data_IF_902857870671
#
_entry.id   IF_902857870671
#
_cell.length_a   1.000
_cell.length_b   1.000
_cell.length_c   1.000
_cell.angle_alpha   90.00
_cell.angle_beta   90.00
_cell.angle_gamma   90.00
#
_symmetry.space_group_name_H-M   'P 1'
#
loop_
_entity.id
_entity.type
_entity.pdbx_description
1 polymer ?
#
# COMPACT_ATOMS: atom_id res chain seq x y z
N UNK A 1 7.11 -12.50 -28.98
CA UNK A 1 6.29 -12.00 -30.04
C UNK A 1 6.87 -10.78 -30.46
N UNK A 2 6.59 -9.85 -29.46
CA UNK A 2 7.19 -8.43 -29.67
C UNK A 2 8.39 -7.75 -30.11
N UNK A 3 9.32 -9.09 -29.84
CA UNK A 3 10.65 -8.91 -30.46
C UNK A 3 11.03 -9.85 -31.66
N UNK A 4 10.36 -10.69 -31.31
CA UNK A 4 10.70 -11.69 -32.37
C UNK A 4 9.84 -10.85 -33.89
N UNK A 5 8.47 -10.44 -33.57
CA UNK A 5 8.02 -9.59 -34.48
C UNK A 5 9.21 -8.61 -35.51
N UNK A 6 10.00 -8.31 -35.21
CA UNK A 6 10.89 -6.70 -35.22
C UNK A 6 12.09 -7.53 -35.96
N UNK A 7 12.32 -8.81 -35.46
CA UNK A 7 13.51 -9.35 -35.89
C UNK A 7 13.48 -9.55 -37.28
N UNK A 8 12.46 -9.41 -38.33
CA UNK A 8 12.53 -10.00 -39.74
C UNK A 8 12.49 -8.39 -40.54
N UNK A 9 12.87 -7.29 -40.21
CA UNK A 9 12.94 -6.18 -41.00
C UNK A 9 13.80 -4.81 -40.26
N UNK A 10 14.34 -4.63 -39.42
CA UNK A 10 13.97 -3.51 -38.95
C UNK A 10 15.63 -3.19 -38.35
N UNK A 11 15.69 -1.56 -38.79
CA UNK A 11 17.46 -1.45 -38.13
C UNK A 11 17.67 -1.78 -36.86
N UNK A 12 18.89 -2.19 -37.10
CA UNK A 12 19.51 -2.96 -35.24
C UNK A 12 19.36 -2.02 -34.34
N UNK A 13 18.88 -0.37 -34.82
CA UNK A 13 18.61 0.52 -33.23
C UNK A 13 17.42 0.30 -33.06
N UNK A 14 15.88 -0.03 -33.51
CA UNK A 14 14.87 0.16 -33.53
C UNK A 14 14.77 -1.36 -32.79
N UNK A 15 15.79 -2.43 -33.11
CA UNK A 15 15.46 -3.92 -32.37
C UNK A 15 15.99 -3.76 -30.89
N UNK A 16 17.06 -2.72 -30.61
CA UNK A 16 17.59 -2.45 -29.46
C UNK A 16 16.64 -1.84 -28.14
N UNK A 17 16.10 -0.51 -28.71
CA UNK A 17 15.07 0.20 -27.67
C UNK A 17 13.91 -0.81 -27.52
N UNK A 18 13.34 -1.49 -28.60
CA UNK A 18 12.48 -2.37 -28.57
C UNK A 18 12.21 -3.66 -27.13
N UNK A 19 14.11 -4.21 -27.64
CA UNK A 19 14.12 -5.01 -26.52
C UNK A 19 14.49 -4.39 -25.08
N UNK A 20 14.71 -3.49 -25.17
CA UNK A 20 15.26 -2.17 -23.82
C UNK A 20 13.27 -2.13 -23.11
N UNK A 21 12.67 -1.92 -23.82
CA UNK A 21 11.40 -1.56 -23.72
C UNK A 21 10.78 -2.87 -22.81
N UNK A 22 10.80 -3.87 -23.59
CA UNK A 22 9.81 -5.49 -23.17
C UNK A 22 10.94 -5.68 -22.15
N UNK A 23 12.40 -6.08 -21.89
CA UNK A 23 13.01 -6.09 -20.78
C UNK A 23 12.69 -5.31 -19.77
N UNK A 24 12.53 -4.63 -19.65
CA UNK A 24 11.77 -3.37 -18.41
C UNK A 24 10.16 -3.26 -18.04
N UNK A 25 9.77 -3.67 -19.29
CA UNK A 25 8.20 -4.59 -18.59
C UNK A 25 8.06 -5.99 -17.83
N UNK A 26 9.41 -6.66 -18.36
CA UNK A 26 9.05 -8.22 -17.92
C UNK A 26 9.77 -7.93 -16.69
N UNK A 27 10.96 -7.15 -16.54
CA UNK A 27 11.61 -7.33 -15.03
C UNK A 27 10.95 -6.54 -13.86
N UNK A 28 10.40 -5.58 -14.57
CA UNK A 28 9.40 -4.87 -14.17
C UNK A 28 7.66 -5.75 -13.09
N UNK A 29 7.81 -6.68 -13.30
CA UNK A 29 6.35 -7.74 -13.69
C UNK A 29 6.71 -8.62 -13.06
N UNK A 30 7.88 -9.32 -13.00
CA UNK A 30 8.63 -10.09 -12.61
C UNK A 30 8.86 -9.30 -10.55
N UNK A 31 9.14 -8.50 -10.69
CA UNK A 31 9.90 -8.01 -9.40
C UNK A 31 8.27 -7.58 -8.88
N UNK A 32 7.21 -7.28 -9.32
CA UNK A 32 5.62 -7.29 -8.66
C UNK A 32 5.59 -8.57 -7.96
N UNK A 33 5.47 -9.40 -8.92
CA UNK A 33 4.91 -10.94 -8.90
C UNK A 33 5.70 -11.49 -7.56
N UNK A 34 7.28 -11.15 -7.80
CA UNK A 34 8.03 -11.60 -6.80
C UNK A 34 7.58 -11.42 -5.24
N UNK A 35 7.60 -9.85 -5.42
CA UNK A 35 6.46 -9.21 -4.31
C UNK A 35 5.01 -9.45 -3.81
N UNK A 36 4.31 -9.84 -4.93
CA UNK A 36 2.91 -10.06 -4.00
C UNK A 36 2.89 -11.58 -3.91
N UNK A 37 3.96 -12.53 -4.47
CA UNK A 37 3.48 -14.09 -3.81
C UNK A 37 3.63 -14.36 -2.60
N UNK A 38 3.97 -13.49 -1.87
CA UNK A 38 4.30 -13.49 -0.27
C UNK A 38 3.21 -12.77 0.62
N UNK A 39 2.50 -11.79 -0.49
CA UNK A 39 1.78 -11.00 0.20
C UNK A 39 0.29 -11.26 0.72
N UNK A 40 -0.23 -10.93 1.58
CA UNK A 40 -1.86 -11.11 2.09
C UNK A 40 -2.83 -9.85 1.09
N UNK A 41 -3.48 -10.25 0.30
CA UNK A 41 -4.46 -9.18 -0.10
C UNK A 41 -5.11 -8.54 0.83
N UNK A 42 -4.84 -7.22 0.28
CA UNK A 42 -5.16 -6.00 1.59
C UNK A 42 -3.99 -5.28 2.29
N UNK A 43 -2.78 -5.84 2.46
CA UNK A 43 -1.62 -5.18 2.84
C UNK A 43 -0.91 -4.19 2.34
N UNK A 44 -0.23 -3.35 2.75
CA UNK A 44 0.80 -2.05 2.84
C UNK A 44 1.24 -2.06 1.57
N UNK A 45 1.89 -4.13 1.41
CA UNK A 45 2.99 -4.73 0.63
C UNK A 45 2.56 -4.53 -1.30
N UNK A 46 1.05 -4.77 -1.10
CA UNK A 46 0.10 -5.04 -2.32
C UNK A 46 0.19 -3.88 -3.02
N UNK A 47 -0.09 -2.38 -2.00
CA UNK A 47 -0.37 -1.27 -2.38
C UNK A 47 0.87 -0.73 -3.28
N UNK A 48 2.21 -0.87 -2.19
CA UNK A 48 3.53 -0.48 -2.65
C UNK A 48 3.93 -0.74 -3.88
N UNK A 49 3.55 -2.51 -4.23
CA UNK A 49 4.26 -2.93 -5.11
C UNK A 49 3.07 -1.77 -6.45
N UNK A 50 2.07 -2.40 -6.31
CA UNK A 50 0.79 -1.34 -7.16
C UNK A 50 1.19 0.00 -7.71
N UNK A 51 1.46 0.58 -6.91
CA UNK A 51 1.76 2.00 -6.80
C UNK A 51 3.48 1.94 -7.05
N UNK A 52 3.93 1.49 -7.36
CA UNK A 52 5.85 1.44 -7.82
C UNK A 52 5.78 1.25 -9.03
N UNK A 53 5.20 0.55 -9.97
CA UNK A 53 4.99 0.25 -10.89
C UNK A 53 4.77 1.74 -11.92
N UNK A 54 5.95 1.81 -12.36
CA UNK A 54 6.12 3.25 -13.80
C UNK A 54 5.60 2.95 -14.64
N UNK A 55 4.51 2.97 -15.06
CA UNK A 55 3.53 2.69 -16.45
C UNK A 55 3.57 3.85 -17.10
N UNK A 56 3.59 5.09 -16.75
CA UNK A 56 3.14 6.03 -17.42
C UNK A 56 4.46 5.95 -18.75
N UNK A 57 5.94 5.72 -18.07
CA UNK A 57 6.81 5.93 -19.09
C UNK A 57 7.14 5.04 -19.85
N UNK A 58 6.71 3.71 -19.76
CA UNK A 58 6.53 2.96 -20.66
C UNK A 58 5.21 2.85 -21.79
N UNK A 59 4.30 3.46 -21.13
CA UNK A 59 3.60 3.94 -22.52
C UNK A 59 3.81 5.50 -23.53
N UNK A 60 4.30 6.44 -22.39
CA UNK A 60 5.42 6.93 -23.91
C UNK A 60 6.39 6.55 -24.38
N UNK A 61 7.21 5.74 -23.98
CA UNK A 61 8.31 5.12 -24.73
C UNK A 61 7.84 4.09 -25.59
N UNK A 62 6.44 3.60 -25.56
CA UNK A 62 6.17 2.51 -26.53
C UNK A 62 5.07 3.53 -27.74
N UNK A 63 4.81 4.60 -27.43
CA UNK A 63 3.97 5.52 -28.54
C UNK A 63 5.06 6.25 -28.69
N UNK A 64 6.39 6.59 -28.54
CA UNK A 64 7.29 6.57 -29.17
C UNK A 64 8.13 6.53 -30.02
N UNK A 65 7.97 5.08 -29.73
CA UNK A 65 8.85 3.94 -30.79
C UNK A 65 7.58 4.19 -32.24
N UNK A 66 6.45 3.74 -31.69
CA UNK A 66 5.27 3.97 -33.08
C UNK A 66 5.40 4.71 -33.81
N UNK A 67 5.35 5.86 -32.79
CA UNK A 67 5.60 7.55 -34.00
C UNK A 67 7.09 7.98 -34.80
N UNK A 68 7.71 7.23 -34.30
CA UNK A 68 8.94 7.71 -34.87
C UNK A 68 9.67 6.58 -35.74
N UNK A 69 9.01 5.57 -35.81
CA UNK A 69 9.58 4.40 -36.94
C UNK A 69 8.41 3.92 -37.61
N UNK A 70 7.40 4.44 -38.18
CA UNK A 70 5.87 4.01 -38.17
C UNK A 70 6.32 3.26 -39.40
N UNK A 71 7.19 3.80 -40.82
CA UNK A 71 7.42 3.12 -41.31
C UNK A 71 8.16 1.71 -41.56
N UNK A 72 8.66 2.05 -40.33
CA UNK A 72 10.06 0.81 -40.30
C UNK A 72 9.28 -0.32 -39.78
N UNK A 73 7.92 -0.34 -39.38
CA UNK A 73 7.65 -0.95 -37.99
C UNK A 73 6.98 -2.07 -38.89
N UNK A 74 7.20 -3.39 -38.97
CA UNK A 74 5.91 -4.61 -39.12
C UNK A 74 4.84 -4.33 -38.74
N UNK A 75 3.69 -4.78 -39.58
CA UNK A 75 2.43 -4.60 -38.93
C UNK A 75 2.13 -5.57 -37.57
N UNK A 76 3.02 -6.50 -37.67
CA UNK A 76 2.44 -7.06 -36.40
C UNK A 76 3.54 -6.18 -34.99
N UNK A 77 4.74 -6.16 -35.63
CA UNK A 77 4.99 -5.15 -34.42
C UNK A 77 4.25 -3.85 -33.92
N UNK A 78 3.63 -3.16 -34.88
CA UNK A 78 2.53 -1.73 -34.36
C UNK A 78 1.66 -2.61 -33.55
N UNK A 79 0.60 -3.40 -33.94
CA UNK A 79 0.08 -4.19 -33.33
C UNK A 79 0.15 -4.50 -32.04
N UNK A 80 1.22 -5.34 -32.05
CA UNK A 80 2.07 -5.76 -30.68
C UNK A 80 2.16 -4.72 -29.61
N UNK A 81 2.85 -3.79 -29.91
CA UNK A 81 2.64 -2.11 -29.43
C UNK A 81 1.50 -1.52 -28.73
N UNK A 82 0.38 -1.72 -29.97
CA UNK A 82 -0.96 -1.02 -29.76
C UNK A 82 -1.50 -1.79 -28.30
N UNK A 83 -1.34 -2.99 -28.21
CA UNK A 83 -2.03 -4.00 -27.40
C UNK A 83 -1.47 -3.83 -26.52
N UNK A 84 0.22 -3.71 -26.09
CA UNK A 84 1.10 -3.00 -24.91
C UNK A 84 0.55 -1.77 -24.42
N UNK A 85 -0.02 -1.06 -24.74
CA UNK A 85 -0.35 0.24 -24.61
C UNK A 85 -1.40 0.35 -24.10
N UNK A 86 -2.64 -0.30 -25.20
CA UNK A 86 -3.82 -0.46 -24.23
C UNK A 86 -3.51 -1.39 -22.97
N UNK A 87 -3.07 -2.66 -23.13
CA UNK A 87 -3.07 -3.20 -21.56
C UNK A 87 -2.33 -1.78 -20.31
N UNK A 88 -1.35 -1.52 -20.66
CA UNK A 88 -1.20 -0.32 -19.56
C UNK A 88 -1.45 0.46 -19.23
N UNK A 89 -2.57 1.18 -19.89
CA UNK A 89 -3.21 1.72 -20.05
C UNK A 89 -4.74 1.67 -18.69
N UNK A 90 -4.86 0.08 -19.16
CA UNK A 90 -5.56 0.05 -17.82
C UNK A 90 -5.29 0.02 -16.41
N UNK A 91 -3.89 0.01 -16.72
CA UNK A 91 -2.88 0.06 -15.12
C UNK A 91 -2.97 1.25 -14.40
N UNK A 92 -3.86 2.27 -14.62
CA UNK A 92 -4.04 3.79 -14.43
C UNK A 92 -5.23 3.28 -13.11
N UNK A 93 -6.50 3.55 -14.03
CA UNK A 93 -7.76 2.67 -13.08
C UNK A 93 -7.76 1.45 -12.13
N UNK A 94 -6.82 0.59 -12.40
CA UNK A 94 -6.57 -0.64 -11.55
C UNK A 94 -5.81 0.20 -10.37
N UNK A 95 -4.61 0.52 -10.25
CA UNK A 95 -4.22 1.35 -9.46
C UNK A 95 -5.03 2.14 -8.74
N UNK A 96 -5.77 3.44 -9.18
CA UNK A 96 -6.76 4.14 -8.03
C UNK A 96 -7.75 2.83 -7.39
N UNK A 97 -8.14 1.97 -8.26
CA UNK A 97 -8.76 0.88 -7.27
C UNK A 97 -8.36 0.26 -6.31
N UNK A 98 -7.33 -0.18 -6.01
CA UNK A 98 -6.48 -0.97 -5.18
C UNK A 98 -5.99 0.31 -4.55
N UNK A 99 -6.14 1.10 -4.06
CA UNK A 99 -5.83 2.46 -3.55
C UNK A 99 -6.68 2.75 -2.60
N UNK A 100 -7.89 2.71 -3.67
CA UNK A 100 -9.61 3.13 -2.63
C UNK A 100 -9.54 1.54 -1.68
N UNK A 101 -9.10 0.18 -2.45
CA UNK A 101 -9.44 -0.81 -1.38
C UNK A 101 -9.13 -0.77 -0.05
N UNK A 102 -7.68 -0.18 -0.56
CA UNK A 102 -6.24 0.02 0.66
C UNK A 102 -7.11 0.73 2.17
N UNK A 103 -7.38 1.67 1.47
CA UNK A 103 -8.20 2.91 2.87
C UNK A 103 -9.06 2.16 3.19
N UNK A 104 -10.25 1.89 2.32
CA UNK A 104 -11.71 1.07 2.99
C UNK A 104 -11.11 -0.54 3.67
N UNK A 105 -10.19 -0.95 3.57
CA UNK A 105 -9.65 -2.52 4.87
C UNK A 105 -8.99 -1.62 5.70
N UNK A 106 -7.98 -0.38 5.47
CA UNK A 106 -7.63 0.42 6.84
C UNK A 106 -8.32 0.80 7.73
N UNK A 107 -9.64 1.63 7.35
CA UNK A 107 -10.60 1.84 8.19
C UNK A 107 -11.19 1.07 8.96
N UNK A 108 -11.83 0.04 8.30
CA UNK A 108 -12.30 -1.16 8.92
C UNK A 108 -11.65 -1.86 10.16
N UNK A 109 -10.32 -2.02 9.49
CA UNK A 109 -9.61 -2.64 10.93
C UNK A 109 -9.04 -1.53 12.13
N UNK A 110 -9.40 -0.22 11.56
CA UNK A 110 -9.31 0.44 12.48
C UNK A 110 -10.19 0.68 13.69
N UNK A 111 -11.40 0.65 13.13
CA UNK A 111 -12.71 0.42 13.50
C UNK A 111 -12.95 -0.30 14.69
N UNK A 112 -12.82 -1.79 14.08
CA UNK A 112 -12.25 -3.00 14.62
C UNK A 112 -11.51 -3.07 16.19
N UNK A 113 -10.29 -2.56 15.82
CA UNK A 113 -9.31 -2.20 16.72
C UNK A 113 -9.71 -1.31 17.90
N UNK A 114 -10.28 -0.39 17.39
CA UNK A 114 -10.79 0.81 18.48
C UNK A 114 -11.73 0.19 19.08
N UNK A 115 -12.53 -0.61 18.50
CA UNK A 115 -13.92 -1.22 19.43
C UNK A 115 -13.74 -2.07 20.49
N UNK A 116 -12.61 -2.99 19.78
CA UNK A 116 -12.35 -4.33 20.43
C UNK A 116 -10.98 -3.60 22.11
N UNK A 117 -10.72 -2.57 21.82
CA UNK A 117 -10.25 -1.86 22.99
C UNK A 117 -10.59 -1.34 23.78
N UNK A 118 -11.76 -0.28 23.16
CA UNK A 118 -12.49 0.45 24.27
C UNK A 118 -13.59 -0.13 25.21
N UNK A 119 -13.92 -1.36 24.24
CA UNK A 119 -14.75 -2.08 25.44
C UNK A 119 -13.86 -1.99 26.85
N UNK A 120 -13.08 -2.96 26.82
CA UNK A 120 -12.30 -3.26 28.14
C UNK A 120 -12.00 -2.00 28.74
N UNK A 121 -11.82 -0.45 28.13
CA UNK A 121 -11.36 0.51 28.65
C UNK A 121 -12.52 0.89 29.31
N UNK A 122 -13.62 1.28 28.51
CA UNK A 122 -14.74 1.36 29.30
C UNK A 122 -15.52 0.61 30.94
N UNK A 123 -15.22 -0.81 30.64
CA UNK A 123 -15.79 -1.80 31.48
C UNK A 123 -14.47 -1.06 32.84
N UNK A 124 -13.32 -1.16 32.55
CA UNK A 124 -12.44 -0.31 33.72
C UNK A 124 -12.55 0.97 34.31
N UNK A 125 -12.94 1.41 33.69
CA UNK A 125 -13.10 3.09 33.83
C UNK A 125 -14.33 3.22 34.59
N UNK A 126 -15.59 2.44 34.24
CA UNK A 126 -16.48 2.44 35.15
C UNK A 126 -16.24 1.86 36.50
N UNK A 127 -15.84 0.13 36.56
CA UNK A 127 -15.10 0.05 37.25
C UNK A 127 -14.55 0.56 38.25
N UNK A 128 -13.33 1.63 38.13
CA UNK A 128 -12.89 2.38 39.03
C UNK A 128 -13.71 3.25 39.52
N UNK A 129 -14.44 3.48 38.96
CA UNK A 129 -15.71 4.44 39.40
C UNK A 129 -16.38 4.29 40.44
N UNK A 130 -16.95 3.26 40.28
CA UNK A 130 -17.80 2.57 41.15
C UNK A 130 -17.26 1.96 42.31
N UNK A 131 -16.13 1.43 42.48
CA UNK A 131 -15.30 0.42 43.45
C UNK A 131 -14.23 0.89 43.81
N UNK A 132 -13.50 2.39 43.53
CA UNK A 132 -12.93 3.01 43.82
C UNK A 132 -12.70 4.40 44.30
N UNK A 133 -14.00 4.25 44.68
CA UNK A 133 -14.70 5.88 45.80
C UNK A 133 -13.58 5.92 46.83
N UNK A 134 -13.32 5.18 47.65
CA UNK A 134 -12.44 5.34 48.93
C UNK A 134 -11.27 5.07 48.64
N UNK A 135 -10.58 5.62 48.77
CA UNK A 135 -8.79 5.50 48.76
C UNK A 135 -8.45 3.75 49.71
N UNK A 136 -8.94 3.67 50.71
CA UNK A 136 -8.86 2.79 52.23
C UNK A 136 -8.82 1.71 51.18
N UNK A 137 -10.00 1.67 50.12
CA UNK A 137 -10.36 -0.04 49.44
C UNK A 137 -8.72 -0.72 48.88
N UNK A 138 -8.13 -0.08 48.73
CA UNK A 138 -6.72 -0.87 48.32
C UNK A 138 -5.89 -0.34 49.26
N UNK A 139 -5.61 -0.92 49.87
CA UNK A 139 -4.32 -1.24 51.09
C UNK A 139 -3.07 -2.12 50.80
N UNK A 140 -1.66 -1.79 51.10
CA UNK A 140 -0.74 -2.55 50.47
C UNK A 140 0.64 -1.86 49.78
N UNK A 141 1.75 -2.37 49.83
CA UNK A 141 2.95 -1.88 49.17
C UNK A 141 3.48 -2.95 48.25
N UNK A 142 3.68 -3.38 47.21
CA UNK A 142 4.24 -3.77 46.47
C UNK A 142 5.34 -3.55 45.63
N UNK A 143 6.35 -3.91 45.63
CA UNK A 143 7.86 -3.22 44.94
C UNK A 143 8.15 -1.91 45.52
N UNK A 144 7.71 -1.57 46.82
CA UNK A 144 8.31 -0.25 47.50
C UNK A 144 6.96 1.22 46.73
N UNK A 145 6.09 0.26 46.36
CA UNK A 145 5.04 0.94 45.54
C UNK A 145 3.53 1.15 45.95
N UNK A 146 2.58 2.16 46.34
CA UNK A 146 1.06 1.58 46.67
C UNK A 146 0.39 0.99 45.55
N UNK A 147 -0.26 0.23 46.26
CA UNK A 147 -1.17 -0.72 45.40
C UNK A 147 -2.11 -0.33 44.67
N UNK A 148 -2.43 0.17 45.53
CA UNK A 148 -3.68 1.76 44.74
C UNK A 148 -2.83 2.14 43.29
N UNK A 149 -1.45 2.76 43.21
CA UNK A 149 -0.86 3.52 42.27
C UNK A 149 -0.91 2.61 41.08
N UNK A 150 -0.47 1.06 41.55
CA UNK A 150 -0.49 0.53 40.36
C UNK A 150 -1.71 0.33 39.60
N UNK A 151 -2.67 0.20 40.63
CA UNK A 151 -4.39 -0.20 40.09
C UNK A 151 -4.61 1.16 39.51
N UNK A 152 -4.29 2.30 39.67
CA UNK A 152 -4.54 3.49 38.93
C UNK A 152 -3.66 3.59 37.40
N UNK A 153 -2.36 3.38 37.61
CA UNK A 153 -1.75 3.56 36.55
C UNK A 153 -2.09 2.40 35.45
N UNK A 154 -2.40 1.40 35.88
CA UNK A 154 -2.90 0.60 35.19
C UNK A 154 -4.33 0.69 33.93
N UNK A 155 -5.38 1.07 34.98
CA UNK A 155 -6.51 1.73 34.59
C UNK A 155 -6.65 2.56 33.77
N UNK A 156 -5.52 3.78 33.99
CA UNK A 156 -5.04 5.08 33.00
C UNK A 156 -4.72 4.39 31.54
N UNK A 157 -3.63 3.51 31.75
CA UNK A 157 -2.80 2.87 30.63
C UNK A 157 -3.83 2.18 29.33
N UNK A 158 -4.78 1.30 30.49
CA UNK A 158 -5.38 0.85 29.61
C UNK A 158 -6.63 1.30 28.51
N UNK A 159 -7.21 2.44 29.85
CA UNK A 159 -8.04 3.55 29.10
C UNK A 159 -7.58 4.53 28.01
N UNK A 160 -6.22 4.89 27.46
CA UNK A 160 -5.62 5.48 26.39
C UNK A 160 -5.55 4.80 25.20
N UNK A 161 -5.31 3.21 25.40
CA UNK A 161 -4.96 2.66 24.29
C UNK A 161 -6.16 2.68 22.85
N UNK A 162 -6.65 2.92 22.84
CA UNK A 162 -7.97 3.25 22.11
C UNK A 162 -7.51 4.68 21.23
N UNK A 163 -7.33 5.40 22.14
CA UNK A 163 -6.70 6.80 21.89
C UNK A 163 -4.95 6.64 20.87
N UNK A 164 -4.27 6.02 21.45
CA UNK A 164 -2.52 5.51 20.89
C UNK A 164 -3.20 4.75 19.62
N UNK A 165 -4.11 3.30 19.57
CA UNK A 165 -4.86 2.96 18.23
C UNK A 165 -5.18 3.55 17.38
N UNK A 166 -5.38 5.16 17.81
CA UNK A 166 -6.20 5.98 16.84
C UNK A 166 -5.46 6.82 16.67
N UNK A 167 -4.70 7.30 17.07
CA UNK A 167 -3.24 7.98 16.47
C UNK A 167 -2.41 7.31 15.90
N UNK A 168 -1.56 5.87 16.00
CA UNK A 168 -0.73 5.12 15.03
C UNK A 168 -1.87 5.08 13.87
N UNK A 169 -2.68 4.97 13.97
CA UNK A 169 -3.62 4.75 12.61
C UNK A 169 -3.63 6.05 11.50
N UNK A 170 -3.40 7.20 12.20
CA UNK A 170 -4.08 8.53 11.43
C UNK A 170 -2.19 8.98 10.95
N UNK A 171 -1.30 8.88 11.78
CA UNK A 171 0.32 8.72 11.52
C UNK A 171 0.54 7.86 10.26
N UNK A 172 -0.30 6.82 10.33
CA UNK A 172 0.10 5.55 9.04
C UNK A 172 -0.53 6.20 8.26
N UNK A 173 -2.13 6.59 8.07
CA UNK A 173 -2.85 6.88 6.87
C UNK A 173 -1.86 8.62 6.31
N UNK A 174 -1.61 9.57 7.14
CA UNK A 174 -0.58 10.59 6.82
C UNK A 174 0.84 10.04 6.46
N UNK A 175 1.54 9.16 6.26
CA UNK A 175 2.35 8.67 5.87
C UNK A 175 2.57 8.50 4.36
N UNK A 176 1.30 7.29 4.22
CA UNK A 176 1.14 6.91 3.12
C UNK A 176 0.50 7.98 1.86
N UNK A 177 -0.63 9.00 2.72
CA UNK A 177 -0.85 9.93 1.79
C UNK A 177 -0.03 11.13 1.07
N UNK A 178 1.09 11.34 2.07
CA UNK A 178 2.29 12.09 1.54
C UNK A 178 3.74 11.10 0.80
N UNK A 179 3.46 10.40 0.82
CA UNK A 179 4.30 9.49 -0.39
C UNK A 179 3.57 9.49 -1.40
N UNK A 180 2.31 9.41 -1.59
CA UNK A 180 1.19 9.04 -3.03
C UNK A 180 1.10 10.31 -3.19
N UNK A 181 1.54 11.74 -2.98
CA UNK A 181 1.52 13.24 -3.26
C UNK A 181 2.58 13.46 -4.20
N UNK A 182 3.58 12.80 -3.45
CA UNK A 182 5.38 13.08 -4.10
C UNK A 182 5.65 12.24 -5.34
N UNK A 183 4.43 11.39 -5.62
CA UNK A 183 4.78 11.04 -7.35
C UNK A 183 4.13 11.49 -7.97
N UNK A 184 3.80 12.87 -8.08
CA UNK A 184 3.28 13.68 -9.14
C UNK A 184 4.39 13.99 -10.12
N UNK A 185 3.72 14.35 -11.20
CA UNK A 185 4.54 14.47 -12.54
C UNK A 185 6.18 15.27 -12.69
#
# INVERSE_FOLDING_TARGET
>A
ACAEAVAEGGDDRLRRRIDTVVDGVKGNADAVTDRLANAQFGTFEVLVAALGYNYSWKIYEARRIRSAHSEELSAEADRALDRLVRTLTYFGPAREHFKTLYFQWEIVNLSRAILYAAVPALLVSVAMILFVSDIETVTGVTLGVDNLLWLVSGAVSLALVPFMLLLSYILRIATVAKRTLAIGP
#
